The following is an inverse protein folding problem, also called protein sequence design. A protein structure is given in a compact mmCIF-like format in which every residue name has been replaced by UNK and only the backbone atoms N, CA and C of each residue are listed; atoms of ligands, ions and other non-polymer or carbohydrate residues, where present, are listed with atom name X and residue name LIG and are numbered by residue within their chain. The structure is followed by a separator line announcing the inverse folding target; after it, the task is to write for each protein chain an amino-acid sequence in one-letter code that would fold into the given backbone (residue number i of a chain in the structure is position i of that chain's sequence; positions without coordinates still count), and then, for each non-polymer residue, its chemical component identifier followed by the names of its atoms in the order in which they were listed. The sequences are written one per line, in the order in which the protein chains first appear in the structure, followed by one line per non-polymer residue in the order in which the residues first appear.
data_IF_091564923063
#
_entry.id   IF_091564923063
#
_cell.length_a   1.000
_cell.length_b   1.000
_cell.length_c   1.000
_cell.angle_alpha   90.00
_cell.angle_beta   90.00
_cell.angle_gamma   90.00
#
_symmetry.space_group_name_H-M   'P 1'
#
loop_
_entity.id
_entity.type
_entity.pdbx_description
1 polymer ?
#
# COMPACT_ATOMS: atom_id res chain seq x y z
N UNK A 1 -53.12 5.92 17.90
CA UNK A 1 -53.83 5.62 19.27
C UNK A 1 -53.62 4.03 19.28
N UNK A 2 -53.01 3.43 20.78
CA UNK A 2 -52.66 2.32 21.14
C UNK A 2 -52.00 1.06 20.29
N UNK A 3 -51.41 0.06 20.86
CA UNK A 3 -51.30 -0.12 22.48
C UNK A 3 -49.93 -0.69 22.46
N UNK A 4 -49.39 -0.47 23.53
CA UNK A 4 -48.00 -1.99 24.35
C UNK A 4 -49.07 -3.27 24.47
N UNK A 5 -47.48 -4.15 24.22
CA UNK A 5 -47.61 -5.00 25.15
C UNK A 5 -46.24 -5.48 25.32
N UNK A 6 -46.06 -5.52 26.66
CA UNK A 6 -44.68 -6.12 27.10
C UNK A 6 -45.17 -7.70 27.84
N UNK A 7 -43.66 -8.51 27.57
CA UNK A 7 -43.85 -9.74 28.35
C UNK A 7 -42.01 -10.26 28.38
N UNK A 8 -41.40 -10.15 29.58
CA UNK A 8 -41.38 -10.82 30.82
C UNK A 8 -40.21 -11.84 30.97
N UNK A 9 -39.33 -12.19 31.62
CA UNK A 9 -39.02 -12.60 32.38
C UNK A 9 -38.70 -13.81 31.98
N UNK A 10 -37.17 -14.09 31.83
CA UNK A 10 -36.26 -15.60 32.38
C UNK A 10 -35.37 -14.97 33.11
N UNK A 11 -35.30 -14.95 34.31
CA UNK A 11 -33.99 -15.15 35.64
C UNK A 11 -33.79 -17.12 35.92
N UNK A 12 -32.47 -17.05 35.42
CA UNK A 12 -31.85 -17.91 35.79
C UNK A 12 -30.39 -17.83 36.43
N UNK A 13 -30.65 -17.79 37.84
CA UNK A 13 -29.22 -17.42 38.79
C UNK A 13 -28.92 -18.76 38.48
N UNK A 14 -27.55 -19.13 38.47
CA UNK A 14 -26.84 -20.33 39.25
C UNK A 14 -25.27 -20.02 39.21
N UNK A 15 -25.17 -20.11 40.48
CA UNK A 15 -23.63 -19.53 40.84
C UNK A 15 -22.52 -20.23 40.73
N UNK A 16 -21.52 -20.11 40.03
CA UNK A 16 -20.34 -20.22 40.59
C UNK A 16 -19.22 -19.49 39.99
N UNK A 17 -18.43 -18.62 41.50
CA UNK A 17 -17.60 -18.01 41.33
C UNK A 17 -16.11 -18.67 41.36
N UNK A 18 -15.74 -19.11 39.42
CA UNK A 18 -14.29 -19.43 39.62
C UNK A 18 -13.78 -18.53 39.57
N UNK A 19 -12.77 -18.28 40.85
CA UNK A 19 -11.45 -17.81 40.65
C UNK A 19 -10.87 -18.39 40.47
N UNK A 20 -10.89 -18.37 38.99
CA UNK A 20 -9.58 -19.34 38.12
C UNK A 20 -9.20 -18.15 36.47
N UNK A 21 -8.45 -17.38 37.12
CA UNK A 21 -7.93 -16.92 35.91
C UNK A 21 -7.75 -17.37 34.50
N UNK A 22 -9.39 -16.81 34.20
CA UNK A 22 -9.31 -17.45 32.34
C UNK A 22 -8.23 -16.30 32.07
N UNK A 23 -7.17 -16.91 31.70
CA UNK A 23 -6.20 -16.01 30.57
C UNK A 23 -6.70 -15.98 29.22
N UNK A 24 -7.66 -14.87 29.07
CA UNK A 24 -7.88 -14.53 27.20
C UNK A 24 -7.04 -14.61 26.49
N UNK A 25 -6.11 -15.76 25.90
CA UNK A 25 -4.92 -15.57 25.39
C UNK A 25 -6.14 -14.09 24.07
N UNK A 26 -4.98 -13.60 24.02
CA UNK A 26 -4.98 -12.35 22.63
C UNK A 26 -5.49 -13.09 21.75
N UNK A 27 -6.35 -12.98 21.42
CA UNK A 27 -7.21 -13.78 19.87
C UNK A 27 -5.91 -12.80 19.07
N UNK A 28 -5.30 -13.41 18.22
CA UNK A 28 -4.45 -12.81 17.13
C UNK A 28 -5.02 -12.03 16.01
N UNK A 29 -5.44 -11.14 16.30
CA UNK A 29 -6.37 -10.01 15.30
C UNK A 29 -5.54 -9.97 13.95
N UNK A 30 -5.69 -10.81 12.86
CA UNK A 30 -4.81 -10.42 11.72
C UNK A 30 -4.64 -8.67 11.41
N UNK A 31 -3.51 -8.69 11.07
CA UNK A 31 -3.15 -7.85 10.94
C UNK A 31 -3.65 -6.99 9.59
N UNK A 32 -3.77 -5.93 9.37
CA UNK A 32 -4.65 -5.31 8.05
C UNK A 32 -3.69 -5.75 6.94
N UNK A 33 -3.73 -5.89 5.63
CA UNK A 33 -3.54 -6.29 4.54
C UNK A 33 -3.62 -5.45 3.53
N UNK A 34 -2.68 -5.03 2.96
CA UNK A 34 -2.62 -4.41 1.60
C UNK A 34 -3.40 -5.17 0.62
N UNK A 35 -4.39 -4.66 -0.06
CA UNK A 35 -4.91 -5.09 -1.23
C UNK A 35 -5.32 -4.77 -2.59
N UNK A 36 -5.89 -4.93 -3.96
CA UNK A 36 -6.52 -4.56 -4.87
C UNK A 36 -7.32 -5.52 -5.38
N UNK A 37 -8.14 -5.14 -5.63
CA UNK A 37 -9.61 -5.53 -6.98
C UNK A 37 -9.77 -4.75 -8.22
N UNK A 38 -9.98 -5.11 -9.37
CA UNK A 38 -10.76 -3.99 -10.66
C UNK A 38 -12.02 -4.43 -10.73
N UNK A 39 -12.57 -5.18 -10.37
CA UNK A 39 -14.00 -5.49 -10.31
C UNK A 39 -14.48 -6.35 -9.17
N UNK A 40 -15.58 -5.74 -8.13
CA UNK A 40 -16.71 -6.34 -7.87
C UNK A 40 -17.30 -5.75 -7.94
N UNK A 41 -18.87 -6.65 -7.86
CA UNK A 41 -20.29 -6.26 -7.51
C UNK A 41 -21.11 -6.96 -6.49
N UNK A 42 -21.98 -6.32 -5.95
CA UNK A 42 -22.92 -6.92 -4.45
C UNK A 42 -24.26 -6.43 -4.77
N UNK A 43 -25.25 -7.27 -4.60
CA UNK A 43 -27.05 -7.03 -5.16
C UNK A 43 -27.34 -7.84 -5.55
N UNK A 44 -27.94 -7.65 -6.83
CA UNK A 44 -28.69 -8.93 -8.02
C UNK A 44 -27.83 -9.66 -8.35
N UNK A 45 -26.95 -9.18 -8.64
CA UNK A 45 -25.54 -9.62 -9.35
C UNK A 45 -24.44 -9.45 -8.76
N UNK A 46 -23.95 -10.55 -7.95
CA UNK A 46 -22.94 -10.84 -7.36
C UNK A 46 -21.37 -11.11 -8.18
N UNK A 47 -20.69 -10.09 -8.21
CA UNK A 47 -19.66 -10.46 -8.96
C UNK A 47 -18.34 -10.47 -7.51
N UNK A 48 -17.40 -11.57 -7.38
CA UNK A 48 -16.59 -11.45 -6.55
C UNK A 48 -15.23 -10.72 -7.06
N UNK A 49 -14.52 -10.17 -6.20
CA UNK A 49 -13.58 -9.73 -6.54
C UNK A 49 -12.70 -10.27 -7.30
N UNK A 50 -12.31 -9.35 -8.53
CA UNK A 50 -11.78 -9.96 -9.81
C UNK A 50 -10.74 -8.88 -10.42
N UNK A 51 -9.66 -9.12 -10.89
CA UNK A 51 -8.96 -9.83 -10.20
C UNK A 51 -8.62 -9.36 -8.48
N UNK A 52 -8.10 -10.43 -7.69
CA UNK A 52 -7.91 -9.81 -6.74
C UNK A 52 -6.53 -10.35 -5.91
N UNK A 53 -5.46 -9.13 -5.57
CA UNK A 53 -4.36 -9.54 -4.75
C UNK A 53 -4.70 -9.39 -3.23
N UNK A 54 -3.70 -9.63 -2.66
CA UNK A 54 -3.78 -9.36 -1.06
C UNK A 54 -2.63 -9.75 -0.69
N UNK A 55 -1.78 -8.83 -0.02
CA UNK A 55 -0.04 -8.82 0.24
C UNK A 55 0.10 -8.56 -1.00
N UNK A 56 1.71 -8.62 -1.02
CA UNK A 56 2.55 -8.37 -2.25
C UNK A 56 2.03 -9.42 -3.25
N UNK A 57 2.06 -8.40 -4.93
CA UNK A 57 1.61 -9.39 -5.77
C UNK A 57 1.16 -8.41 -6.71
N UNK A 58 1.03 -9.51 -8.38
CA UNK A 58 0.62 -8.31 -9.39
C UNK A 58 -0.70 -9.63 -10.08
N UNK A 59 -1.49 -9.20 -10.56
CA UNK A 59 -2.34 -10.09 -11.15
C UNK A 59 -3.41 -9.02 -12.55
N UNK A 60 -3.79 -9.97 -13.13
CA UNK A 60 -3.94 -9.39 -14.45
C UNK A 60 -5.27 -10.19 -15.14
N UNK A 61 -6.59 -10.02 -15.62
CA UNK A 61 -7.50 -10.43 -16.38
C UNK A 61 -7.55 -9.39 -17.71
N UNK A 62 -7.59 -10.28 -18.58
CA UNK A 62 -8.24 -10.02 -20.08
C UNK A 62 -9.29 -9.94 -20.16
N UNK A 63 -10.23 -9.44 -20.90
CA UNK A 63 -11.54 -9.26 -21.56
C UNK A 63 -12.50 -10.27 -21.07
N UNK A 64 -13.46 -9.55 -19.93
CA UNK A 64 -14.51 -9.97 -19.42
C UNK A 64 -15.76 -9.79 -19.74
N UNK A 65 -16.69 -10.74 -19.94
CA UNK A 65 -18.42 -9.92 -20.44
C UNK A 65 -18.87 -11.16 -19.52
N UNK A 66 -19.58 -9.98 -19.24
CA UNK A 66 -20.81 -10.89 -17.92
C UNK A 66 -22.23 -10.42 -18.05
N UNK A 67 -23.36 -10.75 -18.42
CA UNK A 67 -22.84 -12.61 -19.02
C UNK A 67 -22.59 -13.18 -20.17
N UNK A 68 -22.05 -13.65 -20.24
CA UNK A 68 -20.97 -13.92 -21.76
C UNK A 68 -22.12 -14.35 -23.13
N UNK A 69 -23.17 -13.69 -23.04
CA UNK A 69 -24.10 -13.79 -24.11
C UNK A 69 -24.15 -12.58 -24.50
N UNK A 70 -25.67 -12.28 -25.48
CA UNK A 70 -26.06 -11.39 -26.21
C UNK A 70 -27.19 -10.24 -25.44
N UNK A 71 -26.62 -10.46 -24.00
CA UNK A 71 -27.57 -9.84 -22.69
C UNK A 71 -26.66 -9.26 -22.09
N UNK A 72 -24.95 -8.88 -22.45
CA UNK A 72 -24.30 -8.78 -21.72
C UNK A 72 -24.60 -7.09 -20.80
N UNK A 73 -24.21 -7.20 -19.54
CA UNK A 73 -24.51 -6.37 -19.04
C UNK A 73 -23.31 -5.68 -18.34
N UNK A 74 -22.05 -6.05 -18.42
CA UNK A 74 -21.05 -5.50 -18.15
C UNK A 74 -19.75 -6.38 -19.37
N UNK A 75 -18.88 -5.28 -19.92
CA UNK A 75 -18.36 -5.58 -20.75
C UNK A 75 -16.67 -4.78 -20.14
N UNK A 76 -15.58 -5.47 -19.88
CA UNK A 76 -14.55 -4.72 -19.79
C UNK A 76 -13.39 -5.00 -20.40
N UNK A 77 -12.33 -4.51 -20.94
CA UNK A 77 -11.51 -5.24 -21.72
C UNK A 77 -10.03 -5.30 -20.96
N UNK A 78 -9.41 -5.08 -20.01
CA UNK A 78 -8.27 -5.17 -19.48
C UNK A 78 -8.38 -4.54 -17.65
N UNK A 79 -8.27 -5.58 -17.26
CA UNK A 79 -8.28 -5.59 -15.66
C UNK A 79 -6.67 -5.90 -14.93
N UNK A 80 -6.71 -4.78 -14.04
CA UNK A 80 -4.92 -4.90 -13.38
C UNK A 80 -5.55 -4.63 -12.27
N UNK A 81 -4.27 -5.70 -10.91
CA UNK A 81 -4.54 -5.53 -9.63
C UNK A 81 -2.77 -5.38 -9.47
N UNK A 82 -2.83 -4.65 -8.65
CA UNK A 82 -0.65 -4.66 -7.56
C UNK A 82 -0.89 -4.30 -6.24
N UNK A 83 0.21 -4.62 -5.78
CA UNK A 83 -0.03 -4.17 -3.95
C UNK A 83 1.80 -4.76 -4.01
N UNK A 84 2.07 -3.52 -3.12
CA UNK A 84 3.17 -3.26 -2.86
C UNK A 84 3.11 -3.04 -1.57
N UNK A 85 4.62 -3.21 -0.52
CA UNK A 85 4.28 -3.21 0.95
C UNK A 85 3.64 -1.23 1.08
N UNK A 86 2.14 -0.83 1.49
CA UNK A 86 1.74 0.05 2.14
C UNK A 86 1.77 0.88 0.56
N UNK A 87 1.48 0.15 -0.83
CA UNK A 87 0.84 0.98 -1.89
C UNK A 87 0.06 -0.16 -3.02
N UNK A 88 -1.42 0.21 -2.75
CA UNK A 88 -2.13 -0.57 -3.93
C UNK A 88 -2.96 0.04 -4.77
N UNK A 89 -2.54 -0.95 -6.26
CA UNK A 89 -2.90 0.11 -7.32
C UNK A 89 -4.00 -0.90 -8.15
N UNK A 90 -5.29 -0.63 -8.71
CA UNK A 90 -6.24 -1.35 -9.20
C UNK A 90 -6.48 -0.72 -10.74
N UNK A 91 -6.95 -0.87 -12.10
CA UNK A 91 -6.84 -0.04 -13.17
C UNK A 91 -7.96 -1.05 -13.86
N UNK A 92 -8.84 -0.48 -14.97
CA UNK A 92 -9.61 -0.81 -15.98
C UNK A 92 -10.05 -0.19 -16.92
N UNK A 93 -9.72 -0.97 -18.23
CA UNK A 93 -9.74 -0.45 -19.67
C UNK A 93 -11.01 -1.03 -20.03
N UNK A 94 -11.54 -0.17 -21.06
CA UNK A 94 -12.51 -0.19 -21.74
C UNK A 94 -13.41 -1.28 -21.00
N UNK A 95 -14.36 -0.37 -20.17
CA UNK A 95 -15.48 -0.70 -19.32
C UNK A 95 -16.76 -0.30 -19.84
N UNK A 96 -17.69 -1.03 -19.70
CA UNK A 96 -19.64 -0.73 -20.30
C UNK A 96 -20.32 -1.52 -19.27
N UNK A 97 -20.74 -0.66 -18.43
CA UNK A 97 -22.48 -1.35 -17.66
C UNK A 97 -23.81 -0.97 -18.67
N UNK A 98 -23.95 -1.73 -18.91
CA UNK A 98 -25.09 -1.35 -19.94
C UNK A 98 -26.15 -2.74 -19.10
N UNK A 99 -27.76 -1.76 -18.48
CA UNK A 99 -28.21 -2.34 -17.38
C UNK A 99 -29.59 -2.12 -18.05
N UNK A 100 -30.56 -2.91 -18.24
CA UNK A 100 -31.82 -2.90 -18.71
C UNK A 100 -32.59 -1.55 -18.68
N UNK A 101 -33.08 -0.60 -19.47
CA UNK A 101 -33.44 0.40 -18.93
C UNK A 101 -32.60 1.45 -17.98
N UNK A 102 -31.78 1.37 -17.99
CA UNK A 102 -30.74 2.21 -17.78
C UNK A 102 -29.98 2.98 -18.80
N UNK A 103 -29.54 3.90 -18.74
CA UNK A 103 -28.36 4.64 -19.43
C UNK A 103 -27.03 3.68 -19.34
N UNK A 104 -26.59 3.39 -20.61
CA UNK A 104 -25.26 2.55 -20.30
C UNK A 104 -23.98 3.36 -19.78
N UNK A 105 -23.37 3.33 -18.65
CA UNK A 105 -22.03 3.84 -18.62
C UNK A 105 -21.15 3.56 -18.77
N UNK A 106 -20.11 3.84 -19.94
CA UNK A 106 -18.91 3.76 -20.36
C UNK A 106 -17.62 4.25 -19.82
N UNK A 107 -16.11 3.56 -19.85
CA UNK A 107 -15.09 4.48 -19.31
C UNK A 107 -14.38 4.00 -19.72
N UNK A 108 -13.29 4.50 -20.69
CA UNK A 108 -12.17 3.97 -21.53
C UNK A 108 -10.64 3.79 -20.61
N UNK A 109 -10.63 4.15 -19.31
CA UNK A 109 -9.93 4.01 -18.20
C UNK A 109 -10.36 4.53 -17.15
N UNK A 110 -10.10 3.73 -15.57
CA UNK A 110 -10.01 4.13 -14.22
C UNK A 110 -9.01 3.33 -13.78
N UNK A 111 -8.57 4.11 -12.74
CA UNK A 111 -7.01 4.20 -11.93
C UNK A 111 -7.60 4.07 -10.07
N UNK A 112 -7.40 3.29 -9.29
CA UNK A 112 -7.08 3.78 -8.46
C UNK A 112 -5.95 3.30 -7.77
N UNK A 113 -5.48 4.30 -6.91
CA UNK A 113 -4.19 4.05 -6.30
C UNK A 113 -4.45 4.69 -4.64
N UNK A 114 -3.74 3.46 -3.93
CA UNK A 114 -3.60 4.03 -2.50
C UNK A 114 -1.73 3.83 -2.36
N UNK A 115 -1.47 5.14 -1.27
CA UNK A 115 0.01 5.17 -0.90
C UNK A 115 0.11 5.56 0.47
N UNK A 116 0.42 5.00 1.31
CA UNK A 116 0.17 5.12 2.98
C UNK A 116 -0.73 5.92 2.87
N UNK A 117 -1.79 5.65 2.99
CA UNK A 117 -2.91 5.87 3.35
C UNK A 117 -3.23 7.37 2.34
N UNK A 118 -3.08 7.29 1.70
CA UNK A 118 -3.27 8.66 0.49
C UNK A 118 -3.40 7.70 -0.47
N UNK A 119 -5.31 8.31 -0.44
CA UNK A 119 -5.47 7.88 -2.27
C UNK A 119 -5.89 8.83 -3.09
N UNK A 120 -6.15 8.37 -4.58
CA UNK A 120 -6.23 9.30 -5.71
C UNK A 120 -6.46 8.29 -6.61
N UNK A 121 -7.48 8.94 -7.71
CA UNK A 121 -7.77 8.32 -8.78
C UNK A 121 -7.69 8.80 -9.90
N UNK A 122 -7.90 7.98 -11.12
CA UNK A 122 -8.05 8.72 -12.45
C UNK A 122 -8.89 8.40 -13.18
N UNK A 123 -9.86 8.87 -13.79
CA UNK A 123 -11.11 8.50 -14.62
C UNK A 123 -10.47 8.77 -15.85
N UNK A 124 -10.65 8.30 -17.21
CA UNK A 124 -10.89 9.09 -18.57
C UNK A 124 -12.19 8.47 -19.65
N UNK A 125 -12.35 9.25 -19.93
CA UNK A 125 -13.94 8.80 -21.33
C UNK A 125 -14.87 8.35 -20.75
N UNK A 126 -15.21 8.91 -19.57
CA UNK A 126 -16.33 8.90 -18.61
C UNK A 126 -17.63 9.35 -19.97
N UNK A 127 -18.60 7.99 -20.10
CA UNK A 127 -19.80 8.51 -20.90
C UNK A 127 -21.06 7.93 -20.22
N UNK A 128 -22.00 8.42 -20.29
CA UNK A 128 -23.32 7.99 -19.63
C UNK A 128 -24.53 8.32 -20.65
N UNK A 129 -25.24 7.26 -21.08
CA UNK A 129 -25.82 7.53 -21.88
C UNK A 129 -25.39 7.89 -23.40
N UNK A 130 -24.17 7.49 -23.72
CA UNK A 130 -23.44 8.20 -25.03
C UNK A 130 -22.99 9.60 -24.80
N UNK A 131 -22.88 9.96 -23.66
CA UNK A 131 -22.76 11.68 -23.40
C UNK A 131 -21.87 11.38 -22.84
N UNK A 132 -20.47 12.29 -23.23
CA UNK A 132 -19.67 12.31 -22.36
C UNK A 132 -19.52 13.35 -21.08
N UNK A 133 -18.89 12.99 -20.22
CA UNK A 133 -19.17 13.38 -18.77
C UNK A 133 -17.96 14.12 -18.35
N UNK A 134 -17.15 15.47 -18.44
CA UNK A 134 -16.36 16.53 -18.34
C UNK A 134 -16.18 16.18 -16.62
N UNK A 135 -14.73 15.96 -16.24
CA UNK A 135 -14.22 15.78 -15.42
C UNK A 135 -12.99 16.59 -14.82
N UNK A 136 -13.44 17.76 -14.45
CA UNK A 136 -12.15 18.78 -13.80
C UNK A 136 -11.21 17.99 -13.09
N UNK A 137 -12.09 18.10 -11.79
CA UNK A 137 -10.90 17.68 -10.46
C UNK A 137 -11.78 16.34 -9.73
N UNK A 138 -11.17 15.67 -9.31
CA UNK A 138 -11.84 14.44 -8.76
C UNK A 138 -11.21 14.46 -7.24
N UNK A 139 -12.18 15.23 -6.45
CA UNK A 139 -11.91 15.15 -4.83
C UNK A 139 -11.96 13.49 -4.38
N UNK A 140 -11.88 13.34 -3.46
CA UNK A 140 -12.56 12.63 -2.69
C UNK A 140 -14.25 12.41 -2.72
N UNK A 141 -14.64 11.10 -2.58
CA UNK A 141 -15.88 10.94 -2.09
C UNK A 141 -16.71 12.05 -3.39
N UNK A 142 -16.17 12.24 -4.66
CA UNK A 142 -17.20 13.14 -5.62
C UNK A 142 -18.40 12.34 -5.97
N UNK A 143 -19.39 12.79 -5.95
CA UNK A 143 -20.82 12.41 -5.99
C UNK A 143 -20.94 13.13 -7.78
N UNK A 144 -21.92 12.10 -8.57
CA UNK A 144 -22.55 12.52 -9.54
C UNK A 144 -23.52 12.02 -10.13
N UNK A 145 -24.32 12.67 -10.41
CA UNK A 145 -25.97 12.13 -10.45
C UNK A 145 -26.03 12.86 -11.60
N UNK A 146 -26.44 12.45 -13.14
CA UNK A 146 -26.88 13.02 -14.17
C UNK A 146 -28.17 12.81 -14.21
N UNK A 147 -29.09 13.64 -15.17
CA UNK A 147 -30.33 13.60 -15.53
C UNK A 147 -31.07 12.34 -15.76
N UNK A 148 -30.04 12.05 -16.69
CA UNK A 148 -30.50 10.64 -17.06
C UNK A 148 -30.31 9.52 -16.00
N UNK A 149 -29.78 9.49 -14.30
CA UNK A 149 -29.77 8.57 -13.61
C UNK A 149 -30.24 9.31 -11.99
N UNK A 150 -31.58 10.11 -12.38
CA UNK A 150 -31.50 10.55 -11.24
C UNK A 150 -32.81 9.64 -10.76
N UNK A 151 -32.75 8.95 -9.45
CA UNK A 151 -33.80 8.12 -8.69
C UNK A 151 -32.99 7.01 -9.28
N UNK A 152 -31.99 6.26 -10.28
CA UNK A 152 -31.91 5.18 -10.86
C UNK A 152 -30.69 4.71 -9.87
N UNK A 153 -29.37 5.79 -10.29
CA UNK A 153 -28.46 5.10 -10.12
C UNK A 153 -27.39 6.84 -9.31
N UNK A 154 -26.36 6.34 -8.46
CA UNK A 154 -25.63 7.63 -8.05
C UNK A 154 -24.15 6.69 -8.74
N UNK A 155 -23.04 8.06 -8.70
CA UNK A 155 -21.96 7.73 -9.16
C UNK A 155 -21.27 8.09 -8.49
N UNK A 156 -20.25 7.42 -7.32
CA UNK A 156 -19.36 8.13 -6.71
C UNK A 156 -17.68 7.60 -7.13
N UNK A 157 -17.17 9.32 -7.86
CA UNK A 157 -16.04 8.82 -7.91
C UNK A 157 -14.95 9.20 -7.03
N UNK A 158 -13.84 8.21 -6.79
CA UNK A 158 -12.87 8.52 -5.89
C UNK A 158 -13.18 8.05 -4.31
N UNK A 159 -14.04 7.29 -4.46
CA UNK A 159 -15.20 7.26 -2.76
C UNK A 159 -13.21 6.31 -2.21
N UNK A 160 -13.42 7.05 -1.00
CA UNK A 160 -12.80 6.68 -0.25
C UNK A 160 -13.26 6.73 1.34
N UNK A 161 -12.92 5.46 1.56
CA UNK A 161 -13.39 4.56 3.26
C UNK A 161 -11.97 4.41 4.01
N UNK A 162 -11.98 5.25 5.37
CA UNK A 162 -10.83 4.91 6.40
C UNK A 162 -11.69 3.67 7.03
N UNK A 163 -10.90 2.21 7.05
CA UNK A 163 -11.60 0.72 7.97
C UNK A 163 -11.25 1.15 9.40
N UNK A 164 -12.18 0.30 10.12
CA UNK A 164 -11.61 0.52 11.66
C UNK A 164 -10.19 -0.15 11.98
N UNK A 165 -9.56 -1.03 11.25
CA UNK A 165 -8.32 -1.58 11.16
C UNK A 165 -7.44 -0.31 10.87
N UNK A 166 -7.52 0.67 10.83
CA UNK A 166 -6.50 1.88 10.28
C UNK A 166 -5.98 1.97 8.57
N UNK A 167 -6.42 1.47 7.40
CA UNK A 167 -6.27 0.88 6.71
C UNK A 167 -7.04 1.97 5.71
N UNK A 168 -6.87 2.36 4.50
CA UNK A 168 -7.58 3.12 3.72
C UNK A 168 -7.88 2.38 2.25
N UNK A 169 -8.74 2.15 2.16
CA UNK A 169 -10.07 1.84 1.06
C UNK A 169 -10.02 3.17 0.01
N UNK A 170 -9.86 2.93 -1.54
CA UNK A 170 -9.60 3.78 -2.93
C UNK A 170 -10.74 3.18 -3.64
N UNK A 171 -11.79 3.81 -3.96
CA UNK A 171 -12.56 3.24 -5.58
C UNK A 171 -12.69 4.46 -6.48
N UNK A 172 -11.84 3.74 -7.29
CA UNK A 172 -12.04 4.83 -8.50
C UNK A 172 -13.52 5.16 -8.48
N UNK A 173 -14.37 4.32 -9.20
CA UNK A 173 -15.95 4.59 -9.53
C UNK A 173 -16.71 3.54 -8.79
N UNK A 174 -17.11 4.17 -8.08
CA UNK A 174 -18.47 3.32 -6.86
C UNK A 174 -19.69 3.62 -7.82
N UNK A 175 -20.66 3.00 -8.47
CA UNK A 175 -22.27 2.64 -8.64
C UNK A 175 -22.85 2.09 -8.23
N UNK A 176 -23.91 2.71 -7.54
CA UNK A 176 -25.39 2.26 -6.52
C UNK A 176 -26.22 2.37 -7.35
N UNK A 177 -27.12 1.60 -7.36
CA UNK A 177 -28.09 1.35 -7.96
C UNK A 177 -29.47 1.57 -7.21
N UNK A 178 -30.47 1.73 -7.37
CA UNK A 178 -31.68 1.82 -6.91
C UNK A 178 -31.57 1.57 -5.31
N UNK A 179 -30.81 2.69 -4.64
CA UNK A 179 -30.57 3.15 -3.15
C UNK A 179 -30.13 2.07 -2.30
N UNK A 180 -28.69 0.65 -2.96
CA UNK A 180 -28.26 -0.06 -2.53
C UNK A 180 -28.65 -1.23 -3.38
N UNK A 181 -29.71 -1.46 -3.85
CA UNK A 181 -29.87 -2.59 -4.21
C UNK A 181 -29.02 -3.53 -4.80
N UNK A 182 -28.18 -2.67 -5.86
CA UNK A 182 -26.74 -3.43 -6.55
C UNK A 182 -25.89 -2.04 -6.45
N UNK A 183 -24.57 -2.78 -5.62
CA UNK A 183 -23.37 -2.00 -6.06
C UNK A 183 -22.89 -2.38 -6.93
N UNK A 184 -21.71 -1.58 -7.63
CA UNK A 184 -20.29 -2.02 -8.61
C UNK A 184 -19.26 -1.38 -8.08
N UNK A 185 -18.44 -1.76 -8.12
CA UNK A 185 -17.03 -0.90 -7.49
C UNK A 185 -16.01 -1.39 -8.58
N UNK A 186 -15.66 -0.47 -8.90
CA UNK A 186 -14.30 -0.92 -10.58
C UNK A 186 -13.15 0.11 -9.78
N UNK A 187 -12.16 -0.49 -10.12
CA UNK A 187 -10.75 -0.27 -9.65
C UNK A 187 -10.27 -0.02 -8.26
N UNK A 188 -10.47 -1.00 -7.11
CA UNK A 188 -10.45 -0.84 -5.76
C UNK A 188 -9.20 -0.82 -5.40
N UNK A 189 -8.14 -0.06 -4.40
CA UNK A 189 -6.93 -0.14 -3.94
C UNK A 189 -7.23 0.07 -2.49
N UNK A 190 -6.53 -1.12 -1.47
CA UNK A 190 -6.70 -0.93 -0.15
C UNK A 190 -5.16 -0.46 0.26
N UNK A 191 -4.59 0.16 1.00
CA UNK A 191 -3.66 0.37 1.75
C UNK A 191 -3.41 0.75 3.05
N UNK A 192 -2.73 0.41 4.03
CA UNK A 192 -1.69 0.11 5.12
C UNK A 192 -1.39 1.24 5.16
N UNK A 193 -0.75 1.84 6.66
CA UNK A 193 0.30 2.78 6.73
C UNK A 193 1.80 2.15 6.44
N UNK A 194 3.00 2.28 5.71
CA UNK A 194 4.01 2.02 5.36
C UNK A 194 4.79 1.98 6.87
N UNK A 195 5.77 0.84 6.65
CA UNK A 195 6.29 0.78 7.81
C UNK A 195 7.73 1.96 7.83
N UNK A 196 7.61 2.21 8.82
CA UNK A 196 9.02 2.67 8.66
C UNK A 196 10.18 1.98 8.18
N UNK A 197 11.26 2.68 6.95
CA UNK A 197 12.28 2.22 7.17
C UNK A 197 13.13 2.49 8.28
N UNK A 198 13.70 0.84 8.74
CA UNK A 198 15.23 1.17 9.02
C UNK A 198 15.86 1.68 9.06
N UNK A 199 16.12 2.69 10.53
CA UNK A 199 17.09 3.63 10.37
C UNK A 199 18.43 3.04 9.64
N UNK A 200 19.20 3.51 8.85
CA UNK A 200 21.00 3.00 8.40
C UNK A 200 21.27 3.32 9.86
N UNK A 201 22.28 2.27 9.90
CA UNK A 201 23.15 2.54 11.19
C UNK A 201 24.18 3.91 10.92
N UNK A 202 23.76 4.72 12.19
CA UNK A 202 24.88 5.76 11.95
C UNK A 202 26.35 4.84 11.30
N UNK A 203 27.15 5.90 10.44
CA UNK A 203 28.36 5.82 10.53
C UNK A 203 29.00 6.34 11.67
N UNK A 204 30.03 5.34 11.78
CA UNK A 204 31.00 5.74 12.77
C UNK A 204 31.50 6.94 12.86
N UNK A 205 31.21 7.69 13.87
CA UNK A 205 31.92 9.11 13.92
C UNK A 205 33.72 9.53 13.39
N UNK A 206 33.85 10.07 12.77
CA UNK A 206 35.59 9.66 12.33
C UNK A 206 36.27 10.38 13.42
N UNK A 207 37.31 9.68 13.98
CA UNK A 207 38.33 10.44 14.92
C UNK A 207 38.08 11.64 14.51
N UNK A 208 38.03 12.43 15.76
CA UNK A 208 38.26 13.82 16.17
C UNK A 208 40.02 13.90 15.53
N UNK A 209 40.38 14.48 14.82
CA UNK A 209 42.06 15.15 14.51
C UNK A 209 42.53 15.90 15.95
N UNK A 210 43.49 15.33 16.43
CA UNK A 210 44.10 16.11 17.26
C UNK A 210 43.97 17.40 16.90
N UNK A 211 43.64 18.58 17.68
CA UNK A 211 43.93 20.17 17.28
C UNK A 211 45.48 19.81 17.32
N UNK A 212 46.04 20.44 16.44
CA UNK A 212 47.47 20.89 16.68
C UNK A 212 47.32 22.43 16.53
N UNK A 213 47.09 22.67 17.67
CA UNK A 213 47.37 24.28 18.09
C UNK A 213 49.18 24.79 18.61
N UNK A 214 49.79 25.54 17.55
CA UNK A 214 51.58 25.05 17.92
C UNK A 214 51.76 26.46 19.27
N UNK A 215 51.90 26.11 20.23
CA UNK A 215 52.27 26.77 21.44
C UNK A 215 53.42 27.07 20.95
N UNK A 216 54.43 28.40 21.26
CA UNK A 216 55.45 28.72 21.38
C UNK A 216 56.63 28.34 22.39
N UNK A 217 57.68 27.86 21.62
CA UNK A 217 58.83 27.46 22.74
C UNK A 217 59.69 28.63 23.87
N UNK A 218 59.73 28.30 25.08
CA UNK A 218 60.61 29.02 25.73
C UNK A 218 61.70 28.12 25.52
N UNK A 219 62.92 28.85 25.74
CA UNK A 219 64.22 28.22 25.16
C UNK A 219 65.09 27.53 26.10
N UNK A 220 65.60 26.75 26.06
CA UNK A 220 67.01 26.27 26.57
C UNK A 220 66.81 25.69 28.30
N UNK A 221 67.29 24.03 27.83
CA UNK A 221 68.42 23.34 28.66
C UNK A 221 68.57 22.22 28.79
N UNK A 222 69.67 22.30 29.18
CA UNK A 222 71.06 20.75 28.81
C UNK A 222 70.10 19.50 29.41
N UNK A 223 71.06 18.55 28.31
CA UNK A 223 71.43 17.07 28.89
C UNK A 223 71.34 16.20 27.93
N UNK A 224 71.92 15.92 26.99
CA UNK A 224 73.09 14.56 27.11
C UNK A 224 72.17 13.14 27.07
N UNK A 225 73.12 12.65 26.02
CA UNK A 225 73.01 10.96 26.11
C UNK A 225 71.95 9.80 25.34
N UNK A 226 71.88 9.28 24.41
CA UNK A 226 71.72 7.90 24.61
C UNK A 226 71.10 7.12 23.34
N UNK A 227 71.57 6.49 22.24
CA UNK A 227 70.85 6.07 21.20
C UNK A 227 69.80 4.74 20.77
N UNK A 228 69.49 4.95 20.03
CA UNK A 228 69.13 3.22 20.18
C UNK A 228 68.79 3.15 18.51
N UNK A 229 69.58 2.40 17.40
CA UNK A 229 68.99 2.18 16.28
C UNK A 229 67.68 1.14 16.22
N UNK A 230 66.66 1.11 15.42
CA UNK A 230 65.76 0.16 14.98
C UNK A 230 65.05 0.19 13.91
N UNK A 231 65.55 -0.29 12.73
CA UNK A 231 64.97 0.15 11.55
C UNK A 231 63.48 -1.15 11.42
N UNK A 232 63.21 -1.05 10.47
CA UNK A 232 62.21 -1.79 9.62
C UNK A 232 60.60 -2.87 10.57
N UNK A 233 59.80 -2.11 9.67
CA UNK A 233 58.84 -2.64 10.16
C UNK A 233 57.79 -1.98 9.43
N UNK A 234 57.93 -3.02 8.34
CA UNK A 234 57.29 -2.97 6.72
C UNK A 234 55.40 -2.49 6.54
N UNK A 235 55.71 -1.70 6.30
CA UNK A 235 54.03 -1.34 5.61
C UNK A 235 53.22 -2.31 4.16
N UNK A 236 52.42 -2.90 5.15
CA UNK A 236 51.20 -4.09 4.55
C UNK A 236 50.71 -2.83 3.39
N UNK A 237 50.93 -3.47 1.95
CA UNK A 237 50.55 -3.08 1.33
C UNK A 237 48.26 -2.79 1.02
N UNK A 238 47.99 -1.46 1.26
CA UNK A 238 46.63 -1.45 1.25
C UNK A 238 46.14 -0.96 2.34
N UNK A 239 46.69 -0.18 3.17
CA UNK A 239 45.91 0.48 4.18
C UNK A 239 45.65 1.72 4.23
N UNK A 240 46.53 2.69 3.48
CA UNK A 240 45.95 4.06 3.15
C UNK A 240 45.74 4.53 1.78
N UNK A 241 44.95 5.38 1.46
CA UNK A 241 44.38 5.94 0.21
C UNK A 241 45.65 6.62 -0.30
N UNK A 242 45.33 6.09 -1.74
CA UNK A 242 46.96 7.06 -2.39
C UNK A 242 46.99 8.47 -2.30
N UNK A 243 47.56 8.96 -2.92
CA UNK A 243 48.16 10.80 -2.70
C UNK A 243 46.73 11.25 -3.22
N UNK A 244 46.14 10.44 -3.88
CA UNK A 244 44.65 11.30 -4.74
C UNK A 244 43.54 11.36 -3.90
N UNK A 245 43.56 10.39 -2.82
CA UNK A 245 42.37 10.12 -1.95
C UNK A 245 41.34 8.92 -2.55
N UNK A 246 42.13 7.78 -3.45
CA UNK A 246 41.54 6.75 -3.86
C UNK A 246 41.49 5.42 -2.93
N UNK A 247 40.66 4.97 -2.38
CA UNK A 247 40.69 3.85 -1.43
C UNK A 247 41.24 2.91 -1.80
N UNK A 248 42.18 2.00 -0.89
CA UNK A 248 43.17 0.87 -1.73
C UNK A 248 42.53 -0.59 -2.60
N UNK A 249 43.10 -0.55 -3.48
CA UNK A 249 42.55 -1.60 -4.20
C UNK A 249 42.64 -2.89 -3.47
N UNK A 250 41.41 -3.97 -2.72
CA UNK A 250 41.51 -5.17 -2.34
C UNK A 250 42.48 -6.20 -2.58
N UNK A 251 43.26 -6.86 -2.44
CA UNK A 251 44.07 -7.86 -2.54
C UNK A 251 43.25 -9.11 -2.58
N UNK A 252 42.67 -10.18 -3.21
CA UNK A 252 42.21 -10.80 -2.69
C UNK A 252 43.00 -12.05 -2.23
N UNK A 253 42.69 -12.70 -1.08
CA UNK A 253 43.04 -13.50 -0.29
C UNK A 253 43.05 -14.77 -1.13
N UNK A 254 44.56 -15.88 -0.89
CA UNK A 254 43.58 -17.43 -1.31
C UNK A 254 42.69 -17.88 -0.55
N UNK A 255 41.81 -18.49 -0.94
CA UNK A 255 41.28 -19.38 -0.38
C UNK A 255 41.63 -20.50 0.69
N UNK A 256 41.45 -20.96 1.64
CA UNK A 256 41.89 -22.22 2.42
C UNK A 256 40.83 -23.42 2.21
N UNK A 257 40.13 -23.30 1.07
CA UNK A 257 39.51 -24.60 1.14
C UNK A 257 39.88 -25.19 0.15
N UNK A 258 40.09 -26.67 0.60
CA UNK A 258 40.31 -27.86 0.29
C UNK A 258 38.95 -28.22 -0.53
N UNK A 259 38.84 -28.06 -1.52
CA UNK A 259 37.18 -28.96 -2.23
C UNK A 259 38.14 -30.52 -2.26
N UNK A 260 38.05 -31.60 -1.18
CA UNK A 260 37.87 -32.68 -1.46
C UNK A 260 36.70 -32.76 -2.17
N UNK A 261 36.95 -33.68 -3.74
CA UNK A 261 36.07 -33.61 -4.35
C UNK A 261 36.21 -35.77 -4.12
#
# INVERSE_FOLDING_TARGET
MSKKRTAALGAGVLSALVVGGIAFAPTAVAAPEDSAYALAADGLVNITKVPHVIGEGKDHLVHTDLPSAANRILHAGVFNSAVEQGYAKASTTDVELGLPGVPAIAVGLVTAECDDLTGSTSVADLRIGGQEIALDQIGPNTEIIPDALQGIARITLNKQTANDDGSLTVSALSVDLLDGTQTVDLSTATCTEKPEAPEEPEEPTAPQKPSEQPSAPPSDDDGDNGGDDGDDGGELPGSTPDERGKAPVPVPQPGHLDVTG
#
